data_IF_277542593703
#
_entry.id   IF_277542593703
#
_cell.length_a   1.000
_cell.length_b   1.000
_cell.length_c   1.000
_cell.angle_alpha   90.00
_cell.angle_beta   90.00
_cell.angle_gamma   90.00
#
_symmetry.space_group_name_H-M   'P 1'
#
loop_
_entity.id
_entity.type
_entity.pdbx_description
1 polymer ?
#
# COMPACT_ATOMS: atom_id res chain seq x y z
N UNK A 1 -1.52 7.73 -11.46
CA UNK A 1 -1.45 7.81 -10.10
C UNK A 1 -0.52 8.65 -9.91
N UNK A 2 0.79 7.95 -9.77
CA UNK A 2 2.40 8.89 -9.19
C UNK A 2 2.09 10.43 -9.82
N UNK A 3 1.88 10.57 -11.23
CA UNK A 3 1.72 12.20 -11.05
C UNK A 3 0.79 13.14 -10.73
N UNK A 4 -0.85 12.61 -9.97
CA UNK A 4 -1.49 13.11 -9.59
C UNK A 4 -1.17 13.21 -8.19
N UNK A 5 -0.57 11.90 -7.71
CA UNK A 5 -0.42 11.89 -6.20
C UNK A 5 0.50 13.34 -5.61
N UNK A 6 1.92 13.16 -6.88
CA UNK A 6 2.72 14.22 -6.35
C UNK A 6 2.30 15.94 -7.19
N UNK A 7 1.17 15.79 -8.03
CA UNK A 7 0.07 17.41 -7.91
C UNK A 7 -0.55 17.86 -6.61
N UNK A 8 -0.93 16.73 -5.81
CA UNK A 8 -1.79 16.34 -4.57
C UNK A 8 -0.79 16.88 -3.76
N UNK A 9 0.55 16.40 -3.74
CA UNK A 9 1.37 16.57 -2.50
C UNK A 9 2.04 18.27 -2.91
N UNK A 10 2.09 18.45 -4.12
CA UNK A 10 2.73 20.26 -4.32
C UNK A 10 1.35 21.50 -4.07
N UNK A 11 0.37 20.74 -4.32
CA UNK A 11 -0.71 21.31 -4.11
C UNK A 11 -1.03 21.53 -2.44
N UNK A 12 -0.95 20.85 -1.95
CA UNK A 12 -1.06 20.78 -0.39
C UNK A 12 0.01 21.60 0.43
N UNK A 13 1.38 21.33 -0.22
CA UNK A 13 2.58 22.42 0.33
C UNK A 13 2.20 23.71 -0.12
N UNK A 14 1.91 24.11 -1.59
CA UNK A 14 1.26 25.50 -1.87
C UNK A 14 0.30 25.74 -0.54
N UNK A 15 -0.52 25.31 -0.58
CA UNK A 15 -1.44 25.57 0.18
C UNK A 15 -1.34 25.97 1.98
N UNK A 16 -0.77 25.51 2.35
CA UNK A 16 -0.11 25.23 3.52
C UNK A 16 0.44 26.72 3.81
N UNK A 17 1.67 26.76 2.87
CA UNK A 17 2.52 28.12 2.95
C UNK A 17 2.14 29.19 2.16
N UNK A 18 0.40 29.53 1.80
CA UNK A 18 -0.14 30.26 1.44
C UNK A 18 -0.88 31.00 2.23
N UNK A 19 -1.57 32.12 2.15
CA UNK A 19 -2.38 32.43 2.81
C UNK A 19 -3.95 31.99 3.18
N UNK A 20 -3.87 31.10 2.96
CA UNK A 20 -4.75 29.83 2.78
C UNK A 20 -4.41 29.44 4.05
N UNK A 21 -3.85 28.91 4.29
CA UNK A 21 -3.25 28.16 5.83
C UNK A 21 -4.04 28.04 6.52
N UNK A 22 -4.59 29.18 7.16
CA UNK A 22 -5.74 29.22 8.68
C UNK A 22 -6.68 28.14 8.28
N UNK A 23 -7.25 28.65 6.70
CA UNK A 23 -8.18 28.16 6.27
C UNK A 23 -8.31 25.90 5.66
N UNK A 24 -7.16 25.79 5.58
CA UNK A 24 -6.72 24.62 5.46
C UNK A 24 -6.88 23.70 7.00
N UNK A 25 -6.11 24.37 7.88
CA UNK A 25 -6.05 24.01 9.19
C UNK A 25 -7.43 23.79 9.84
N UNK A 26 -8.50 24.71 9.27
CA UNK A 26 -9.55 24.92 10.13
C UNK A 26 -10.20 23.50 9.73
N UNK A 27 -10.37 23.29 8.58
CA UNK A 27 -10.89 22.22 8.17
C UNK A 27 -10.43 20.99 8.16
N UNK A 28 -9.13 20.62 8.33
CA UNK A 28 -8.69 19.44 8.83
C UNK A 28 -8.76 18.91 10.26
N UNK A 29 -8.59 20.24 11.28
CA UNK A 29 -9.06 19.89 12.85
C UNK A 29 -10.75 20.27 12.96
N UNK A 30 -11.60 20.44 12.02
CA UNK A 30 -12.85 20.16 12.28
C UNK A 30 -13.24 19.34 13.01
N UNK A 31 -14.06 18.97 14.22
CA UNK A 31 -14.20 17.95 14.84
C UNK A 31 -15.66 16.99 14.18
N UNK A 32 -15.75 16.27 13.84
CA UNK A 32 -16.92 15.75 13.20
C UNK A 32 -16.96 14.32 14.25
N UNK A 33 -18.42 14.65 15.04
CA UNK A 33 -18.92 13.83 15.63
C UNK A 33 -19.89 13.05 15.28
N UNK A 34 -19.84 11.34 15.85
CA UNK A 34 -20.85 10.44 15.13
C UNK A 34 -21.45 9.72 16.16
N UNK A 35 -22.57 10.06 16.55
CA UNK A 35 -23.21 9.19 17.99
C UNK A 35 -24.29 9.98 18.48
N UNK A 36 -25.28 9.12 19.71
CA UNK A 36 -26.47 10.01 20.78
C UNK A 36 -25.44 10.20 21.23
N UNK A 37 -26.59 10.79 22.19
CA UNK A 37 -26.25 11.43 23.33
C UNK A 37 -25.49 10.30 24.61
N UNK A 38 -25.53 9.57 24.69
CA UNK A 38 -24.80 8.39 24.94
C UNK A 38 -23.61 7.84 24.76
N UNK A 39 -23.51 7.42 23.42
CA UNK A 39 -21.90 7.31 23.06
C UNK A 39 -21.74 8.40 21.73
N UNK A 40 -20.52 8.54 21.68
CA UNK A 40 -20.06 10.12 20.49
C UNK A 40 -18.63 9.81 20.74
N UNK A 41 -18.78 9.47 19.20
CA UNK A 41 -17.08 9.01 18.75
C UNK A 41 -17.10 10.19 18.08
N UNK A 42 -15.75 11.08 18.57
CA UNK A 42 -15.33 12.62 18.04
C UNK A 42 -14.16 12.65 17.78
N UNK A 43 -13.76 12.51 16.75
CA UNK A 43 -12.50 13.08 15.87
C UNK A 43 -12.26 14.23 15.27
N UNK A 44 -11.35 14.72 14.89
CA UNK A 44 -11.28 15.51 13.83
C UNK A 44 -11.15 14.78 12.29
N UNK A 45 -11.50 15.95 10.83
CA UNK A 45 -11.27 15.37 10.16
C UNK A 45 -10.12 14.85 9.56
N UNK A 46 -9.15 15.74 9.70
CA UNK A 46 -7.60 14.55 9.57
C UNK A 46 -7.81 13.49 10.22
N UNK A 47 -8.24 12.87 11.40
CA UNK A 47 -7.65 11.51 11.70
C UNK A 47 -9.03 10.50 10.82
N UNK A 48 -10.26 11.12 10.66
CA UNK A 48 -10.95 10.53 9.98
C UNK A 48 -10.51 9.82 8.35
N UNK A 49 -10.13 10.96 7.77
CA UNK A 49 -8.96 10.35 6.30
C UNK A 49 -8.04 9.57 6.83
N UNK A 50 -7.59 9.47 7.97
CA UNK A 50 -6.17 8.85 8.40
C UNK A 50 -6.54 7.48 8.71
N UNK A 51 -7.42 7.03 9.42
CA UNK A 51 -8.01 6.12 9.74
C UNK A 51 -8.45 5.26 8.95
N UNK A 52 -9.86 5.77 8.54
CA UNK A 52 -10.78 5.31 6.95
C UNK A 52 -9.84 4.62 6.08
N UNK A 53 -9.20 6.20 5.44
CA UNK A 53 -8.98 5.74 3.96
C UNK A 53 -8.03 5.09 4.16
N UNK A 54 -6.71 4.56 5.29
CA UNK A 54 -5.68 3.91 5.31
C UNK A 54 -6.37 2.77 5.70
N UNK A 55 -7.89 2.64 6.50
CA UNK A 55 -7.98 1.07 6.67
C UNK A 55 -8.47 0.36 5.27
N UNK A 56 -8.42 1.37 3.93
CA UNK A 56 -8.95 0.70 2.80
C UNK A 56 -7.95 0.50 1.87
N UNK A 57 -6.89 1.32 2.44
CA UNK A 57 -5.53 1.36 1.48
C UNK A 57 -4.92 -0.13 1.76
N UNK A 58 -5.18 -0.57 3.17
CA UNK A 58 -4.27 -1.41 3.76
C UNK A 58 -5.35 -2.95 3.55
N UNK A 59 -6.75 -2.67 3.09
CA UNK A 59 -7.05 -3.49 2.80
C UNK A 59 -7.33 -4.02 1.51
N UNK A 60 -6.93 -3.26 0.55
CA UNK A 60 -6.09 -3.36 -0.81
C UNK A 60 -5.26 -4.16 -0.56
N UNK A 61 -4.02 -3.53 0.27
CA UNK A 61 -2.76 -4.14 0.20
C UNK A 61 -3.05 -5.54 0.93
N UNK A 62 -3.57 -6.13 1.67
CA UNK A 62 -3.76 -7.18 2.57
C UNK A 62 -4.99 -8.75 0.91
N UNK A 63 -5.40 -7.70 0.08
CA UNK A 63 -6.16 -8.33 -0.62
C UNK A 63 -4.82 -8.64 -1.76
N UNK A 64 -3.47 -7.79 -1.63
CA UNK A 64 -3.01 -8.29 -3.03
C UNK A 64 -1.71 -9.03 -2.36
N UNK A 65 -1.31 -9.00 -1.27
CA UNK A 65 -0.66 -9.86 -0.13
C UNK A 65 -0.96 -11.49 -0.40
N UNK A 66 -2.29 -11.76 -0.35
CA UNK A 66 -3.32 -13.00 -0.04
C UNK A 66 -3.23 -13.08 -1.97
N UNK A 67 -3.12 -12.46 -2.69
CA UNK A 67 -3.13 -12.46 -4.26
C UNK A 67 -1.57 -13.52 -4.08
N UNK A 68 -0.34 -12.65 -4.10
CA UNK A 68 0.78 -12.60 -4.30
C UNK A 68 1.57 -14.44 -3.40
N UNK A 69 1.15 -14.33 -2.85
CA UNK A 69 1.21 -15.69 -1.30
C UNK A 69 0.26 -17.22 -2.00
N UNK A 70 -0.31 -16.64 -2.69
CA UNK A 70 -1.46 -18.51 -2.81
C UNK A 70 -1.18 -18.62 -4.45
N UNK A 71 -0.80 -17.43 -5.27
CA UNK A 71 -0.73 -17.66 -7.18
C UNK A 71 0.44 -16.82 -7.41
N UNK A 72 1.09 -15.82 -7.06
CA UNK A 72 1.85 -14.56 -7.21
C UNK A 72 3.22 -15.64 -7.36
N UNK A 73 4.27 -13.95 -7.14
CA UNK A 73 6.21 -14.12 -6.84
C UNK A 73 6.47 -14.49 -5.63
N UNK A 74 5.33 -14.78 -4.79
CA UNK A 74 5.39 -15.15 -3.03
C UNK A 74 5.00 -16.76 -3.04
N UNK A 75 4.47 -17.06 -3.95
CA UNK A 75 4.20 -18.78 -3.77
C UNK A 75 5.20 -19.49 -3.88
N UNK A 76 6.34 -19.55 -4.93
CA UNK A 76 7.76 -20.25 -4.65
C UNK A 76 8.39 -19.43 -4.15
N UNK A 77 8.75 -20.85 -3.16
CA UNK A 77 9.67 -20.47 -1.85
C UNK A 77 11.11 -20.32 -2.26
N UNK A 78 11.82 -20.43 -3.85
CA UNK A 78 12.95 -19.74 -3.94
C UNK A 78 13.00 -18.63 -4.21
N UNK A 79 11.88 -18.40 -5.34
CA UNK A 79 11.67 -16.90 -5.79
C UNK A 79 11.28 -15.98 -4.50
N UNK A 80 10.33 -16.38 -3.62
CA UNK A 80 10.15 -15.24 -2.08
C UNK A 80 11.27 -14.99 -1.44
N UNK A 81 12.38 -16.00 -1.16
CA UNK A 81 13.80 -16.05 -0.18
C UNK A 81 14.38 -14.54 -0.50
N UNK A 82 14.14 -13.91 -1.43
CA UNK A 82 14.95 -12.73 -2.02
C UNK A 82 14.39 -11.48 -1.62
N UNK A 83 13.15 -11.11 -2.50
CA UNK A 83 12.35 -10.14 -1.65
C UNK A 83 12.32 -9.89 -0.42
N UNK A 84 11.62 -11.08 0.23
CA UNK A 84 11.39 -11.51 1.59
C UNK A 84 12.72 -11.10 2.05
N UNK A 85 13.99 -11.19 2.05
CA UNK A 85 14.69 -11.06 3.20
C UNK A 85 15.39 -9.63 2.55
N UNK A 86 15.34 -9.34 1.36
CA UNK A 86 15.78 -7.57 0.68
C UNK A 86 14.75 -6.80 2.08
N UNK A 87 13.59 -7.17 2.04
CA UNK A 87 12.41 -6.15 2.91
C UNK A 87 12.82 -6.52 4.47
N UNK A 88 13.34 -7.87 4.55
CA UNK A 88 13.38 -7.69 6.26
C UNK A 88 14.77 -7.16 6.26
N UNK A 89 16.01 -6.93 5.98
CA UNK A 89 16.90 -5.96 5.59
C UNK A 89 16.69 -4.85 5.81
N UNK A 90 15.89 -4.12 4.38
CA UNK A 90 15.66 -2.79 4.49
C UNK A 90 14.79 -2.40 5.43
N UNK A 91 14.10 -3.03 6.31
CA UNK A 91 13.25 -2.44 7.41
C UNK A 91 14.42 -2.79 8.56
N UNK A 92 14.85 -3.54 9.01
CA UNK A 92 15.80 -3.62 10.49
C UNK A 92 17.14 -2.61 10.15
N UNK A 93 17.69 -2.66 8.94
CA UNK A 93 19.01 -1.53 9.12
C UNK A 93 18.30 -0.06 9.15
N UNK A 94 17.22 0.29 8.67
CA UNK A 94 16.55 2.07 8.29
C UNK A 94 15.92 2.46 10.22
N UNK A 95 15.13 1.27 10.83
CA UNK A 95 15.29 1.32 12.03
C UNK A 95 16.36 1.50 13.15
N UNK A 96 17.27 0.10 13.10
CA UNK A 96 18.39 0.63 13.76
C UNK A 96 19.24 1.80 13.32
N UNK A 97 19.21 2.42 12.06
CA UNK A 97 20.04 3.52 12.10
C UNK A 97 19.11 5.02 13.07
N UNK A 98 18.01 4.86 12.59
CA UNK A 98 16.99 5.76 13.24
C UNK A 98 17.26 5.59 14.97
N UNK A 99 17.08 4.67 15.56
CA UNK A 99 17.31 4.78 16.76
C UNK A 99 18.94 4.66 17.54
N UNK A 100 19.65 4.40 16.90
CA UNK A 100 21.32 5.16 17.03
C UNK A 100 21.25 6.56 17.20
N UNK A 101 20.76 7.20 16.07
CA UNK A 101 20.94 8.45 16.30
C UNK A 101 19.77 9.38 17.23
N UNK A 102 19.08 8.53 17.81
CA UNK A 102 17.71 9.38 18.25
C UNK A 102 17.63 8.35 19.81
N UNK A 103 18.65 7.67 20.05
CA UNK A 103 19.03 6.96 21.66
C UNK A 103 19.22 8.01 22.43
N UNK A 104 18.44 7.78 23.08
CA UNK A 104 18.16 9.03 24.83
C UNK A 104 17.84 9.94 24.58
N UNK A 105 16.75 10.43 23.47
CA UNK A 105 15.45 11.21 23.16
C UNK A 105 14.09 10.92 22.91
N UNK A 106 13.33 11.83 23.43
CA UNK A 106 12.09 11.33 23.72
C UNK A 106 11.24 10.65 21.84
N UNK A 107 11.95 11.08 21.04
CA UNK A 107 11.66 10.68 19.54
C UNK A 107 12.46 9.31 19.31
N UNK A 108 12.94 8.80 20.45
CA UNK A 108 13.22 6.94 19.84
C UNK A 108 12.00 6.35 19.24
N UNK A 109 10.94 6.86 19.61
CA UNK A 109 9.43 6.19 19.42
C UNK A 109 9.00 5.93 17.98
N UNK A 110 10.28 7.04 17.21
CA UNK A 110 9.76 7.11 15.28
C UNK A 110 10.66 5.75 14.86
N UNK A 111 11.00 4.89 15.42
CA UNK A 111 11.75 3.97 14.44
C UNK A 111 11.25 3.32 13.49
N UNK A 112 9.96 3.08 13.45
CA UNK A 112 9.25 2.51 12.63
C UNK A 112 9.29 3.77 10.99
N UNK A 113 9.13 4.41 11.75
CA UNK A 113 9.02 5.51 10.15
C UNK A 113 9.92 5.55 9.03
N UNK A 114 10.77 5.22 9.44
CA UNK A 114 11.93 5.00 7.55
C UNK A 114 11.93 3.66 7.44
N UNK A 115 10.65 2.79 8.08
CA UNK A 115 10.83 1.45 7.60
C UNK A 115 10.13 0.65 6.54
N UNK A 116 9.09 2.13 6.03
CA UNK A 116 7.99 2.14 5.22
C UNK A 116 8.62 2.41 3.76
N UNK A 117 8.09 1.84 3.22
CA UNK A 117 7.87 2.39 1.28
C UNK A 117 6.55 2.42 0.61
N UNK A 118 6.66 3.48 -0.09
CA UNK A 118 5.34 3.90 -0.82
C UNK A 118 5.71 3.52 -2.43
N UNK A 119 4.69 2.90 -2.60
CA UNK A 119 4.56 1.07 -3.47
C UNK A 119 4.19 2.58 -4.79
N UNK A 120 3.32 3.47 -4.38
CA UNK A 120 2.45 4.31 -5.67
C UNK A 120 3.85 5.14 -6.06
N UNK A 121 4.38 5.76 -5.43
CA UNK A 121 5.40 6.99 -5.78
C UNK A 121 6.71 5.44 -6.46
N UNK A 122 7.12 4.85 -5.88
CA UNK A 122 8.21 4.23 -6.16
C UNK A 122 8.11 3.52 -7.96
N UNK A 123 6.77 2.61 -8.02
CA UNK A 123 6.32 2.26 -9.28
C UNK A 123 6.04 3.60 -10.28
N UNK A 124 6.03 4.81 -9.36
CA UNK A 124 5.23 5.98 -10.46
C UNK A 124 7.00 6.42 -11.19
N UNK A 125 7.84 6.46 -10.37
CA UNK A 125 9.01 6.58 -10.80
C UNK A 125 9.75 5.55 -11.90
N UNK A 126 9.68 4.62 -11.62
CA UNK A 126 9.95 3.24 -12.44
C UNK A 126 9.28 3.29 -13.60
N UNK A 127 7.87 4.03 -14.00
CA UNK A 127 7.17 3.74 -14.92
C UNK A 127 7.54 5.01 -16.07
N UNK A 128 8.10 6.22 -15.40
CA UNK A 128 8.66 7.12 -16.18
C UNK A 128 9.96 6.43 -16.93
N UNK A 129 10.58 5.13 -16.72
CA UNK A 129 11.49 4.77 -17.12
C UNK A 129 11.43 3.70 -18.39
N UNK A 130 10.25 3.38 -18.49
CA UNK A 130 9.16 2.78 -19.20
C UNK A 130 9.65 1.41 -19.56
N UNK A 131 10.37 1.06 -21.08
CA UNK A 131 10.84 0.21 -21.81
C UNK A 131 11.98 -0.16 -21.18
N UNK A 132 12.60 0.40 -20.79
CA UNK A 132 14.06 0.43 -19.96
C UNK A 132 14.22 -0.91 -19.41
N UNK A 133 13.01 -0.67 -18.27
CA UNK A 133 13.19 -1.72 -17.23
C UNK A 133 12.46 -2.84 -17.08
N UNK A 134 13.41 -4.15 -16.74
CA UNK A 134 12.91 -5.60 -16.89
C UNK A 134 11.65 -5.80 -15.87
N UNK A 135 10.83 -6.65 -16.54
CA UNK A 135 9.37 -7.19 -16.13
C UNK A 135 9.68 -7.51 -14.41
N UNK A 136 10.81 -8.34 -14.39
CA UNK A 136 10.96 -9.12 -13.34
C UNK A 136 11.60 -7.87 -12.06
N UNK A 137 12.10 -6.62 -12.64
CA UNK A 137 12.42 -6.14 -11.65
C UNK A 137 11.55 -5.04 -11.22
N UNK A 138 10.59 -4.86 -11.65
CA UNK A 138 9.20 -4.53 -11.07
C UNK A 138 8.31 -5.34 -10.18
N UNK A 139 8.32 -6.83 -10.73
CA UNK A 139 7.75 -8.17 -10.02
C UNK A 139 8.54 -7.70 -8.68
N UNK A 140 9.93 -7.58 -8.48
CA UNK A 140 11.21 -7.72 -7.19
C UNK A 140 10.18 -6.21 -5.97
N UNK A 141 10.34 -5.07 -6.96
CA UNK A 141 10.05 -4.18 -6.50
C UNK A 141 8.86 -4.23 -5.24
N UNK A 142 7.70 -4.85 -6.14
CA UNK A 142 6.41 -4.72 -5.47
C UNK A 142 6.32 -5.97 -4.60
N UNK A 143 6.90 -7.09 -4.92
CA UNK A 143 6.83 -7.85 -3.57
C UNK A 143 8.06 -7.33 -2.52
N UNK A 144 9.07 -6.77 -2.89
CA UNK A 144 9.49 -6.08 -1.61
C UNK A 144 8.68 -5.02 -0.92
N UNK A 145 7.95 -4.32 -1.18
CA UNK A 145 7.42 -3.52 -0.82
C UNK A 145 5.53 -4.16 -0.01
N UNK A 146 5.55 -4.73 -0.96
CA UNK A 146 4.54 -5.29 -0.19
C UNK A 146 4.57 -6.08 1.26
N UNK A 147 6.27 -6.61 1.26
CA UNK A 147 6.58 -7.05 2.35
C UNK A 147 6.70 -6.37 3.49
N UNK A 148 7.47 -5.19 3.21
CA UNK A 148 7.68 -3.85 3.86
C UNK A 148 6.32 -3.53 4.13
N UNK A 149 5.18 -3.15 3.80
CA UNK A 149 3.93 -2.72 4.46
C UNK A 149 3.67 -3.73 5.30
N UNK A 150 3.36 -4.99 5.17
CA UNK A 150 2.97 -6.05 5.56
C UNK A 150 3.69 -5.83 7.09
N UNK A 151 5.15 -5.81 7.40
CA UNK A 151 6.20 -5.68 7.95
C UNK A 151 5.99 -4.49 8.81
N UNK A 152 5.33 -3.18 8.23
CA UNK A 152 5.42 -2.16 8.83
C UNK A 152 3.61 -2.40 9.96
N UNK A 153 2.91 -2.79 9.41
CA UNK A 153 2.12 -2.99 9.90
C UNK A 153 1.54 -3.82 11.23
N UNK A 154 2.69 -4.71 10.58
CA UNK A 154 3.05 -5.95 12.03
C UNK A 154 3.43 -4.79 13.09
N UNK A 155 4.61 -4.08 12.88
CA UNK A 155 5.37 -3.44 13.85
C UNK A 155 4.29 -2.20 14.37
N UNK A 156 3.11 -2.10 13.80
CA UNK A 156 2.43 -0.54 14.19
C UNK A 156 1.60 -1.65 15.72
N UNK A 157 1.00 -3.06 14.98
CA UNK A 157 -0.24 -3.26 15.56
C UNK A 157 0.87 -3.63 17.12
N UNK A 158 2.03 -3.94 17.09
CA UNK A 158 2.93 -4.37 18.10
C UNK A 158 3.26 -3.25 19.09
N UNK A 159 3.56 -2.42 18.42
CA UNK A 159 4.45 -1.28 19.00
C UNK A 159 3.89 -0.12 19.52
N UNK A 160 2.65 -0.01 18.51
CA UNK A 160 2.55 1.55 18.64
C UNK A 160 0.63 1.79 19.10
N UNK A 161 0.32 0.72 19.64
CA UNK A 161 -0.91 0.37 20.59
C UNK A 161 -1.21 0.69 21.59
N UNK A 162 -2.49 1.53 21.63
CA UNK A 162 -2.68 2.27 22.93
C UNK A 162 -3.62 1.11 23.76
N UNK A 163 -4.31 1.83 25.11
CA UNK A 163 -5.03 1.36 25.96
C UNK A 163 -6.32 0.41 25.48
N UNK A 164 -6.04 -0.75 25.89
CA UNK A 164 -6.58 -1.51 25.40
C UNK A 164 -8.32 -1.43 26.05
N UNK A 165 -9.11 -1.23 25.16
CA UNK A 165 -10.57 -1.30 25.72
C UNK A 165 -11.36 -3.00 25.65
N UNK A 166 -11.35 -3.33 26.51
CA UNK A 166 -11.76 -4.86 26.43
C UNK A 166 -13.50 -5.31 25.60
N UNK A 167 -14.05 -3.86 25.72
CA UNK A 167 -15.90 -4.53 25.51
C UNK A 167 -15.82 -4.23 23.96
N UNK A 168 -14.94 -3.25 23.49
CA UNK A 168 -14.63 -2.89 22.02
C UNK A 168 -13.66 -3.72 21.35
N UNK A 169 -12.73 -4.49 21.87
CA UNK A 169 -12.12 -5.25 21.56
C UNK A 169 -13.24 -7.43 21.46
N UNK A 170 -13.98 -6.82 21.87
CA UNK A 170 -15.06 -7.91 22.32
C UNK A 170 -15.79 -8.01 21.37
N UNK A 171 -15.96 -6.80 21.09
CA UNK A 171 -16.85 -6.34 19.55
C UNK A 171 -16.32 -6.65 18.34
N UNK A 172 -14.72 -6.05 18.24
CA UNK A 172 -14.37 -6.50 17.18
C UNK A 172 -14.16 -8.13 16.73
N UNK A 173 -13.93 -8.64 18.06
CA UNK A 173 -13.65 -10.47 18.28
C UNK A 173 -15.18 -11.43 17.45
N UNK A 174 -16.02 -10.87 17.78
CA UNK A 174 -17.80 -11.08 16.76
C UNK A 174 -17.54 -10.38 15.41
N UNK A 175 -17.58 -9.49 15.19
CA UNK A 175 -17.23 -9.07 13.78
C UNK A 175 -16.06 -10.21 12.75
N UNK A 176 -15.24 -10.02 13.28
CA UNK A 176 -13.99 -11.10 12.83
C UNK A 176 -14.36 -12.30 12.52
N UNK A 177 -15.13 -13.29 13.99
CA UNK A 177 -16.07 -14.44 13.86
C UNK A 177 -17.32 -14.32 13.09
N UNK A 178 -18.15 -13.33 12.23
CA UNK A 178 -18.95 -13.10 11.54
C UNK A 178 -17.89 -13.22 10.07
N UNK A 179 -16.51 -12.88 9.49
CA UNK A 179 -16.07 -12.64 8.78
C UNK A 179 -15.46 -14.53 8.46
N UNK A 180 -15.06 -15.03 9.18
CA UNK A 180 -14.60 -16.33 9.43
C UNK A 180 -15.97 -17.48 9.04
N UNK A 181 -16.93 -17.04 9.65
CA UNK A 181 -18.23 -17.84 9.20
C UNK A 181 -18.76 -17.71 8.11
N UNK A 182 -18.26 -16.80 7.37
CA UNK A 182 -19.07 -15.84 5.98
C UNK A 182 -18.18 -16.91 4.85
N UNK A 183 -16.66 -16.68 5.28
CA UNK A 183 -15.83 -17.67 4.55
C UNK A 183 -15.82 -19.21 4.72
N UNK A 184 -15.92 -19.56 5.25
CA UNK A 184 -16.15 -20.76 5.70
C UNK A 184 -17.35 -21.53 5.18
N UNK A 185 -18.88 -20.54 5.46
CA UNK A 185 -20.04 -21.00 4.68
C UNK A 185 -19.91 -20.67 3.20
N UNK A 186 -18.74 -20.46 2.85
CA UNK A 186 -18.55 -20.24 1.32
C UNK A 186 -19.11 -19.20 0.62
N UNK A 187 -19.76 -17.93 1.60
CA UNK A 187 -20.25 -16.93 0.83
C UNK A 187 -19.18 -16.32 -0.22
N UNK A 188 -19.67 -15.87 -1.40
CA UNK A 188 -18.41 -15.43 -2.61
C UNK A 188 -19.05 -14.08 -2.72
N UNK A 189 -20.29 -13.42 -1.87
CA UNK A 189 -20.20 -12.26 -2.37
C UNK A 189 -19.79 -10.71 -1.65
N UNK A 190 -18.77 -9.93 -1.83
CA UNK A 190 -18.39 -9.13 -1.13
C UNK A 190 -18.96 -8.20 0.09
N UNK A 191 -20.62 -8.16 -0.14
CA UNK A 191 -21.82 -6.99 1.13
C UNK A 191 -21.15 -7.93 2.27
N UNK A 192 -21.34 -9.33 2.20
CA UNK A 192 -20.94 -9.58 4.19
C UNK A 192 -19.63 -8.95 4.45
N UNK A 193 -18.28 -9.06 3.65
CA UNK A 193 -16.68 -8.82 3.73
C UNK A 193 -16.72 -7.64 4.18
N UNK A 194 -17.49 -6.61 3.00
CA UNK A 194 -17.52 -5.00 3.94
C UNK A 194 -18.39 -4.67 5.06
N UNK A 195 -19.32 -5.09 4.97
CA UNK A 195 -20.14 -5.12 6.51
C UNK A 195 -19.52 -5.34 7.62
N UNK A 196 -19.34 -7.19 7.77
CA UNK A 196 -18.22 -7.54 8.86
C UNK A 196 -16.93 -6.30 9.03
N UNK A 197 -16.50 -6.12 8.12
CA UNK A 197 -14.53 -5.39 8.01
C UNK A 197 -15.34 -3.96 8.86
N UNK A 198 -16.42 -3.06 8.42
CA UNK A 198 -16.53 -2.03 8.73
C UNK A 198 -16.56 -2.34 10.14
N UNK A 199 -17.65 -3.02 11.19
CA UNK A 199 -17.93 -3.58 12.04
C UNK A 199 -16.78 -3.61 13.14
N UNK A 200 -15.74 -4.84 12.05
CA UNK A 200 -14.42 -4.77 12.82
C UNK A 200 -13.97 -3.83 12.97
N UNK A 201 -13.68 -2.50 11.94
CA UNK A 201 -12.87 -1.78 11.88
C UNK A 201 -13.17 -0.84 13.29
N UNK A 202 -14.68 0.07 13.02
CA UNK A 202 -15.27 0.46 14.26
C UNK A 202 -14.85 -0.24 15.65
N UNK A 203 -14.96 -1.13 15.82
CA UNK A 203 -14.40 -1.89 16.79
C UNK A 203 -13.07 -1.84 17.47
N UNK A 204 -12.48 -1.74 16.21
CA UNK A 204 -10.72 -1.56 16.86
C UNK A 204 -10.32 -0.56 16.74
N UNK A 205 -10.95 0.97 16.15
CA UNK A 205 -11.38 1.84 16.52
C UNK A 205 -11.34 2.19 17.66
N UNK A 206 -12.37 1.89 18.51
CA UNK A 206 -12.64 1.85 20.03
C UNK A 206 -11.54 1.08 20.89
N UNK A 207 -10.99 -0.15 20.49
CA UNK A 207 -10.50 -0.84 20.95
C UNK A 207 -8.61 -0.90 21.56
N UNK A 208 -8.73 0.33 20.85
CA UNK A 208 -6.92 0.78 21.36
C UNK A 208 -5.96 -0.24 19.98
N UNK A 209 -6.55 -0.81 19.80
CA UNK A 209 -5.83 -1.43 18.49
C UNK A 209 -6.02 -0.66 17.22
N UNK A 210 -4.43 -0.38 16.47
CA UNK A 210 -4.90 0.40 15.57
C UNK A 210 -5.92 -0.11 14.21
N UNK A 211 -6.95 0.76 14.00
CA UNK A 211 -8.31 0.27 13.18
C UNK A 211 -7.69 -0.24 11.29
N UNK A 212 -6.41 0.58 11.15
CA UNK A 212 -5.81 -0.28 9.72
C UNK A 212 -5.81 -1.76 9.58
N UNK A 213 -5.21 -1.89 10.93
CA UNK A 213 -5.44 -3.86 10.77
C UNK A 213 -6.73 -3.88 10.67
N UNK A 214 -8.08 -3.79 10.66
CA UNK A 214 -9.11 -4.13 9.90
C UNK A 214 -9.25 -4.59 8.56
N UNK A 215 -8.75 -3.95 8.16
CA UNK A 215 -8.61 -3.85 6.37
C UNK A 215 -7.99 -5.24 5.89
N UNK A 216 -6.58 -4.90 6.17
CA UNK A 216 -5.74 -6.18 6.24
C UNK A 216 -6.41 -7.56 6.75
N UNK A 217 -6.89 -7.67 7.73
CA UNK A 217 -7.36 -8.90 8.38
C UNK A 217 -9.20 -9.16 7.46
N UNK A 218 -9.89 -8.10 7.31
CA UNK A 218 -11.19 -8.55 6.53
C UNK A 218 -10.57 -8.82 5.42
N UNK A 219 -9.39 -8.25 4.44
CA UNK A 219 -8.77 -8.81 3.27
C UNK A 219 -8.43 -10.29 2.99
N UNK A 220 -7.37 -10.42 4.17
CA UNK A 220 -7.38 -12.26 4.90
C UNK A 220 -8.38 -12.76 4.57
N UNK A 221 -9.59 -12.90 5.08
CA UNK A 221 -11.13 -13.69 5.35
C UNK A 221 -11.92 -13.29 3.93
N UNK A 222 -11.33 -12.63 2.94
CA UNK A 222 -12.09 -12.61 1.38
C UNK A 222 -11.95 -13.81 0.51
N UNK A 223 -12.56 -14.54 0.31
CA UNK A 223 -12.42 -16.18 -0.50
C UNK A 223 -11.57 -16.17 -1.68
N UNK A 224 -10.56 -16.54 -2.52
CA UNK A 224 -8.98 -16.60 -3.07
C UNK A 224 -10.06 -17.11 -4.40
N UNK A 225 -10.50 -18.57 -3.75
CA UNK A 225 -11.31 -19.69 -5.29
C UNK A 225 -12.28 -18.76 -5.95
N UNK A 226 -11.91 -19.10 -7.28
CA UNK A 226 -13.07 -18.83 -8.35
C UNK A 226 -15.02 -19.79 -7.81
N UNK A 227 -15.90 -19.74 -7.95
CA UNK A 227 -16.77 -19.81 -8.17
C UNK A 227 -16.65 -21.39 -8.85
N UNK A 228 -16.44 -21.53 -10.16
CA UNK A 228 -16.34 -22.36 -11.37
C UNK A 228 -15.09 -23.19 -11.44
N UNK A 229 -15.08 -24.52 -11.95
CA UNK A 229 -13.98 -25.48 -12.35
C UNK A 229 -13.66 -24.98 -13.55
N UNK A 230 -12.21 -25.32 -13.92
CA UNK A 230 -11.78 -24.97 -14.85
C UNK A 230 -12.08 -26.01 -16.15
N UNK A 231 -12.20 -27.60 -16.29
CA UNK A 231 -12.40 -27.93 -17.46
C UNK A 231 -14.12 -27.98 -17.86
N UNK A 232 -15.41 -28.14 -17.04
CA UNK A 232 -16.23 -27.28 -17.85
C UNK A 232 -16.26 -25.78 -18.85
N UNK A 233 -14.97 -25.24 -18.27
CA UNK A 233 -15.31 -23.68 -19.39
C UNK A 233 -15.01 -23.85 -20.30
N UNK A 234 -13.60 -24.27 -20.60
CA UNK A 234 -13.19 -24.54 -22.03
C UNK A 234 -14.22 -25.08 -23.31
N UNK A 235 -14.72 -26.07 -22.26
CA UNK A 235 -16.10 -26.67 -23.22
C UNK A 235 -17.36 -25.88 -23.15
N UNK A 236 -17.94 -25.16 -22.29
CA UNK A 236 -18.93 -24.34 -22.45
C UNK A 236 -18.58 -22.97 -23.04
N UNK A 237 -17.35 -22.31 -23.36
CA UNK A 237 -16.87 -21.19 -23.95
C UNK A 237 -17.13 -21.71 -25.82
N UNK A 238 -16.30 -22.78 -25.87
CA UNK A 238 -17.15 -23.56 -27.04
C UNK A 238 -18.14 -23.89 -27.73
N UNK A 239 -18.62 -24.28 -27.01
CA UNK A 239 -20.27 -24.02 -27.30
C UNK A 239 -21.28 -22.69 -27.81
N UNK A 240 -20.45 -21.98 -26.54
CA UNK A 240 -21.10 -20.66 -26.68
C UNK A 240 -20.79 -19.76 -28.07
N UNK A 241 -19.14 -20.19 -28.32
CA UNK A 241 -18.38 -19.86 -29.36
C UNK A 241 -18.97 -20.16 -30.83
N UNK A 242 -19.24 -21.10 -31.00
CA UNK A 242 -19.98 -22.06 -31.73
C UNK A 242 -21.77 -21.57 -32.45
N UNK A 243 -21.79 -21.30 -30.97
CA UNK A 243 -23.80 -20.95 -31.41
C UNK A 243 -23.67 -19.46 -32.37
N UNK A 244 -22.85 -18.98 -31.43
CA UNK A 244 -22.66 -17.05 -31.75
C UNK A 244 -22.36 -17.15 -33.50
N UNK A 245 -20.95 -17.60 -34.06
CA UNK A 245 -21.08 -18.36 -35.20
C UNK A 245 -22.06 -18.69 -36.16
N UNK A 246 -22.96 -19.86 -35.91
CA UNK A 246 -24.09 -19.80 -36.22
C UNK A 246 -25.39 -18.91 -36.49
N UNK A 247 -24.84 -17.78 -35.76
CA UNK A 247 -26.20 -16.49 -36.03
C UNK A 247 -25.40 -15.05 -36.65
N UNK A 248 -23.72 -15.74 -37.15
CA UNK A 248 -23.24 -14.68 -38.29
C UNK A 248 -23.82 -14.44 -38.83
N UNK A 249 -24.36 -15.67 -39.79
CA UNK A 249 -24.65 -15.84 -41.54
C UNK A 249 -25.91 -14.42 -41.78
N UNK A 250 -26.48 -13.98 -40.17
CA UNK A 250 -27.70 -13.19 -40.30
C UNK A 250 -27.20 -11.40 -40.09
N UNK A 251 -27.32 -10.16 -41.16
CA UNK A 251 -26.67 -9.23 -41.31
C UNK A 251 -27.86 -8.17 -40.69
N UNK A 252 -27.61 -8.18 -39.17
CA UNK A 252 -28.60 -7.96 -38.29
C UNK A 252 -27.81 -7.32 -37.20
N UNK A 253 -27.91 -5.67 -37.17
CA UNK A 253 -26.91 -5.39 -36.10
C UNK A 253 -27.09 -5.89 -34.96
N UNK A 254 -26.06 -6.05 -34.04
CA UNK A 254 -25.57 -6.89 -32.45
C UNK A 254 -27.20 -6.51 -31.25
N UNK A 255 -27.35 -5.18 -31.42
CA UNK A 255 -28.60 -4.76 -30.96
C UNK A 255 -29.75 -5.15 -31.08
N UNK A 256 -29.87 -5.35 -32.58
CA UNK A 256 -31.44 -5.84 -32.71
C UNK A 256 -31.62 -7.60 -32.85
N UNK A 257 -30.75 -8.11 -32.48
CA UNK A 257 -31.00 -9.48 -32.15
C UNK A 257 -30.78 -9.59 -30.76
N UNK A 258 -31.95 -10.25 -30.31
CA UNK A 258 -32.61 -10.75 -28.47
C UNK A 258 -31.17 -12.12 -28.43
N UNK A 259 -31.40 -12.55 -29.43
CA UNK A 259 -30.30 -14.52 -29.25
C UNK A 259 -28.88 -13.90 -28.88
N UNK A 260 -28.32 -12.83 -29.88
CA UNK A 260 -26.78 -12.76 -29.86
C UNK A 260 -26.50 -12.13 -28.82
N UNK A 261 -27.44 -11.09 -28.13
CA UNK A 261 -27.27 -10.15 -26.57
C UNK A 261 -27.59 -11.24 -25.38
N UNK A 262 -28.54 -12.52 -25.64
CA UNK A 262 -28.21 -13.15 -24.79
C UNK A 262 -26.95 -14.30 -24.57
N UNK A 263 -26.77 -14.77 -25.31
CA UNK A 263 -25.41 -14.99 -25.79
C UNK A 263 -24.02 -14.18 -25.11
N UNK A 264 -23.68 -13.06 -25.52
CA UNK A 264 -22.63 -12.18 -25.50
C UNK A 264 -22.77 -12.53 -23.67
N UNK A 265 -24.01 -11.91 -22.94
CA UNK A 265 -24.03 -12.28 -21.32
C UNK A 265 -24.28 -13.54 -21.04
N UNK A 266 -24.06 -14.27 -21.88
CA UNK A 266 -24.01 -15.07 -20.79
C UNK A 266 -22.20 -15.39 -20.87
N UNK A 267 -21.99 -15.80 -22.18
CA UNK A 267 -20.23 -15.56 -22.10
C UNK A 267 -19.42 -14.45 -21.18
N UNK A 268 -20.42 -13.44 -21.01
CA UNK A 268 -20.13 -11.94 -19.83
C UNK A 268 -19.85 -13.02 -18.34
N UNK A 269 -21.72 -13.28 -17.78
CA UNK A 269 -21.72 -14.04 -16.53
C UNK A 269 -20.36 -15.39 -16.52
N UNK A 270 -19.90 -16.09 -17.90
CA UNK A 270 -19.35 -17.09 -17.13
C UNK A 270 -18.12 -16.77 -16.81
N UNK A 271 -17.88 -16.10 -17.42
CA UNK A 271 -16.52 -15.42 -17.59
C UNK A 271 -16.31 -14.58 -16.00
N UNK A 272 -17.11 -13.89 -15.92
CA UNK A 272 -17.06 -13.00 -14.60
C UNK A 272 -17.43 -14.08 -13.21
N UNK A 273 -17.88 -15.61 -13.48
CA UNK A 273 -17.78 -16.60 -12.39
C UNK A 273 -16.53 -17.39 -12.44
N UNK A 274 -15.19 -16.98 -13.22
CA UNK A 274 -14.08 -17.72 -13.23
C UNK A 274 -13.49 -17.00 -12.46
N UNK A 275 -13.40 -14.88 -12.31
CA UNK A 275 -12.76 -14.59 -11.47
C UNK A 275 -13.08 -14.70 -9.97
N UNK A 276 -11.90 -14.32 -8.96
CA UNK A 276 -12.47 -14.81 -7.79
C UNK A 276 -12.71 -13.58 -7.49
N UNK A 277 -13.63 -13.64 -6.03
CA UNK A 277 -14.16 -12.09 -5.75
C UNK A 277 -13.28 -11.76 -4.74
N UNK A 278 -11.61 -11.92 -4.20
CA UNK A 278 -10.41 -11.31 -4.22
C UNK A 278 -10.35 -10.82 -5.83
N UNK A 279 -9.89 -11.55 -6.51
CA UNK A 279 -9.39 -10.49 -7.55
C UNK A 279 -10.10 -9.15 -7.84
N UNK A 280 -11.28 -9.51 -8.10
CA UNK A 280 -12.77 -8.77 -8.44
C UNK A 280 -12.36 -7.65 -7.55
N UNK A 281 -12.40 -7.59 -6.70
CA UNK A 281 -12.17 -6.50 -4.87
C UNK A 281 -11.08 -5.79 -5.59
N UNK A 282 -9.82 -6.59 -5.73
CA UNK A 282 -8.47 -5.81 -5.70
C UNK A 282 -8.47 -4.71 -7.06
N UNK A 283 -9.20 -5.73 -8.09
CA UNK A 283 -8.65 -4.90 -9.76
C UNK A 283 -9.99 -3.40 -9.19
N UNK A 284 -10.90 -3.60 -8.67
CA UNK A 284 -12.13 -2.42 -8.44
C UNK A 284 -11.03 -1.26 -7.35
N UNK A 285 -11.17 -1.87 -6.54
CA UNK A 285 -10.21 -0.96 -5.17
C UNK A 285 -9.42 -0.16 -5.72
N UNK A 286 -8.01 -0.88 -6.48
CA UNK A 286 -7.04 -0.61 -7.17
C UNK A 286 -6.98 0.93 -7.68
N UNK A 287 -8.06 0.73 -8.25
CA UNK A 287 -8.41 1.93 -9.07
C UNK A 287 -8.81 3.40 -8.16
N UNK A 288 -9.57 3.46 -6.91
CA UNK A 288 -10.03 4.19 -5.88
C UNK A 288 -9.41 4.81 -5.02
N UNK A 289 -8.14 3.72 -4.74
CA UNK A 289 -7.21 3.70 -3.87
C UNK A 289 -6.40 4.52 -4.37
N UNK A 290 -5.25 4.30 -5.63
CA UNK A 290 -4.47 5.08 -6.43
C UNK A 290 -5.09 6.82 -6.97
N UNK A 291 -6.01 6.89 -7.29
CA UNK A 291 -6.25 7.85 -7.53
C UNK A 291 -7.67 8.64 -6.81
N UNK A 292 -8.23 8.26 -6.00
CA UNK A 292 -8.73 8.72 -4.50
C UNK A 292 -8.41 9.11 -3.47
N UNK A 293 -8.10 7.96 -2.36
CA UNK A 293 -7.54 7.45 -1.20
C UNK A 293 -6.19 8.27 -1.15
N UNK A 294 -5.12 7.73 -1.84
CA UNK A 294 -4.08 8.09 -1.59
C UNK A 294 -3.81 9.79 -1.58
N UNK A 295 -4.00 9.94 -3.23
CA UNK A 295 -4.22 11.73 -3.18
C UNK A 295 -4.89 12.24 -2.12
N UNK A 296 -6.30 12.04 -1.53
CA UNK A 296 -6.75 12.70 -0.49
C UNK A 296 -5.72 12.62 0.80
N UNK A 297 -5.23 11.67 1.28
CA UNK A 297 -3.92 11.66 1.97
C UNK A 297 -3.11 11.95 2.36
N UNK A 298 -2.73 12.25 0.89
CA UNK A 298 -1.68 13.07 0.67
C UNK A 298 -2.06 14.47 0.78
N UNK A 299 -2.90 15.19 0.20
CA UNK A 299 -3.60 16.28 0.11
C UNK A 299 -3.72 16.72 2.29
N UNK A 300 -4.22 16.13 2.70
CA UNK A 300 -4.41 16.03 3.90
C UNK A 300 -3.10 16.32 4.97
N UNK A 301 -2.25 15.57 4.96
CA UNK A 301 -0.70 15.01 5.74
C UNK A 301 0.50 15.53 4.85
N UNK A 302 0.74 16.21 3.59
CA UNK A 302 1.67 16.59 3.42
C UNK A 302 2.18 17.81 3.03
N UNK A 303 0.22 18.80 4.05
CA UNK A 303 0.31 20.33 3.91
C UNK A 303 1.37 20.84 5.33
N UNK A 304 2.42 21.08 4.88
CA UNK A 304 3.87 20.91 5.87
C UNK A 304 4.06 23.18 5.86
N UNK A 305 3.81 23.61 7.35
CA UNK A 305 3.86 24.96 6.74
C UNK A 305 5.63 25.14 7.44
N UNK A 306 6.23 25.15 6.41
CA UNK A 306 7.82 25.67 5.77
C UNK A 306 8.21 27.83 6.81
N UNK A 307 8.73 27.38 7.34
CA UNK A 307 9.60 28.79 7.92
C UNK A 307 10.96 29.02 7.39
N UNK A 308 11.30 29.54 6.17
CA UNK A 308 12.25 30.15 5.65
C UNK A 308 13.73 30.37 7.03
N UNK A 309 13.05 30.94 8.27
CA UNK A 309 14.11 31.19 9.20
C UNK A 309 14.67 29.72 9.87
N UNK A 310 13.61 28.59 10.02
CA UNK A 310 13.85 27.74 10.82
C UNK A 310 14.50 26.18 10.12
N UNK A 311 14.28 26.29 8.40
CA UNK A 311 15.16 25.32 8.04
C UNK A 311 16.09 24.54 8.20
N UNK A 312 16.89 25.82 8.29
CA UNK A 312 18.33 25.14 9.42
C UNK A 312 18.33 24.26 10.26
N UNK A 313 17.73 24.88 10.94
CA UNK A 313 17.38 24.02 12.72
C UNK A 313 16.57 22.62 12.39
N UNK A 314 15.43 22.79 11.49
CA UNK A 314 14.93 21.64 11.47
C UNK A 314 15.98 20.36 10.53
N UNK A 315 16.35 21.07 9.66
CA UNK A 315 17.30 20.01 8.72
C UNK A 315 18.42 19.41 9.66
N UNK A 316 18.60 19.74 10.58
CA UNK A 316 20.03 19.31 11.66
C UNK A 316 19.27 18.67 12.87
N UNK A 317 18.29 18.61 13.02
CA UNK A 317 17.48 18.06 14.28
C UNK A 317 17.82 16.61 13.98
N UNK A 318 17.91 15.64 14.92
CA UNK A 318 18.69 14.21 14.91
C UNK A 318 17.30 13.73 14.36
N UNK A 319 16.25 13.90 14.44
CA UNK A 319 14.88 13.02 13.46
C UNK A 319 14.87 12.87 12.33
N UNK A 320 14.90 14.82 11.83
CA UNK A 320 15.52 14.53 10.55
C UNK A 320 16.00 14.05 10.03
N UNK A 321 17.54 13.96 10.48
CA UNK A 321 18.67 13.31 10.17
C UNK A 321 18.49 11.93 10.23
N UNK A 322 18.21 11.30 11.30
CA UNK A 322 17.20 9.71 11.52
C UNK A 322 16.99 9.37 10.44
N UNK A 323 15.55 10.29 10.15
CA UNK A 323 14.46 9.79 8.93
C UNK A 323 15.18 9.78 7.49
N UNK A 324 16.17 10.64 7.13
CA UNK A 324 16.89 10.75 6.01
C UNK A 324 17.92 9.70 6.03
N UNK A 325 19.31 9.62 6.98
CA UNK A 325 20.17 8.57 6.80
C UNK A 325 19.06 7.13 6.77
N UNK A 326 18.24 6.74 7.46
CA UNK A 326 17.49 5.18 7.83
C UNK A 326 16.92 5.52 6.25
N UNK A 327 15.94 5.85 5.46
CA UNK A 327 15.39 6.00 4.63
C UNK A 327 16.42 5.62 2.90
N UNK A 328 17.26 6.91 3.07
CA UNK A 328 18.27 6.48 2.02
C UNK A 328 19.24 5.47 2.42
N UNK A 329 19.90 5.56 3.77
CA UNK A 329 21.32 5.05 3.33
C UNK A 329 21.06 3.84 4.22
N UNK A 330 20.00 3.73 4.84
CA UNK A 330 19.58 2.20 5.77
C UNK A 330 18.45 1.17 4.76
N UNK A 331 18.02 2.26 4.10
CA UNK A 331 16.96 1.02 2.79
C UNK A 331 18.00 0.72 2.03
N UNK A 332 18.82 1.67 1.17
CA UNK A 332 19.84 1.12 0.57
C UNK A 332 20.59 -0.01 0.59
N UNK A 333 21.24 0.20 1.92
CA UNK A 333 22.61 -1.10 2.74
C UNK A 333 21.56 -2.24 2.78
N UNK A 334 20.92 -2.26 3.56
CA UNK A 334 19.64 -3.28 4.40
C UNK A 334 19.59 -3.97 2.85
N UNK A 335 18.77 -3.20 2.35
CA UNK A 335 18.20 -4.59 1.02
C UNK A 335 19.36 -5.01 0.06
N UNK A 336 20.24 -4.33 -0.16
CA UNK A 336 21.94 -4.67 -0.68
C UNK A 336 22.67 -5.83 -0.06
N UNK A 337 22.65 -5.91 1.07
CA UNK A 337 23.24 -6.61 2.19
C UNK A 337 22.63 -7.84 2.24
N UNK A 338 21.56 -8.02 2.47
CA UNK A 338 20.49 -9.17 2.85
C UNK A 338 20.47 -9.77 1.46
N UNK A 339 20.42 -9.00 0.17
CA UNK A 339 20.39 -9.67 -0.97
C UNK A 339 20.87 -10.63 -1.50
N UNK A 340 22.73 -9.59 -1.20
CA UNK A 340 23.94 -9.89 -1.35
C UNK A 340 24.12 -11.50 -0.82
N UNK A 341 23.69 -11.61 1.05
CA UNK A 341 23.89 -12.45 1.51
C UNK A 341 23.03 -13.72 1.07
N UNK A 342 22.07 -13.54 0.83
CA UNK A 342 21.48 -15.24 0.58
C UNK A 342 21.76 -15.39 -1.12
N UNK A 343 21.96 -14.57 -1.86
CA UNK A 343 22.47 -14.95 -2.94
C UNK A 343 23.92 -15.68 -3.21
N UNK A 344 24.52 -15.35 -1.92
CA UNK A 344 26.04 -15.81 -1.40
C UNK A 344 26.19 -17.01 -0.95
N UNK A 345 24.95 -17.33 -0.17
CA UNK A 345 24.67 -18.35 0.84
C UNK A 345 23.94 -19.57 -0.19
N UNK A 346 23.35 -18.81 -1.35
CA UNK A 346 22.54 -20.04 -2.01
C UNK A 346 21.26 -20.40 -2.61
N UNK A 347 20.99 -19.53 -1.52
CA UNK A 347 19.69 -19.54 -0.97
C UNK A 347 18.24 -19.36 -2.01
N UNK A 348 18.82 -18.46 -2.56
CA UNK A 348 18.30 -17.38 -4.01
C UNK A 348 19.41 -17.52 -5.22
N UNK A 349 19.11 -16.74 -6.39
CA UNK A 349 19.20 -16.25 -7.35
C UNK A 349 18.62 -14.84 -8.07
N UNK A 350 19.14 -13.96 -8.46
CA UNK A 350 18.84 -12.80 -8.91
C UNK A 350 17.64 -13.11 -10.50
N UNK A 351 16.65 -12.69 -10.77
CA UNK A 351 15.62 -12.99 -11.50
C UNK A 351 16.47 -12.77 -12.82
N UNK A 352 16.05 -13.56 -14.02
CA UNK A 352 16.41 -13.65 -15.44
C UNK A 352 16.53 -12.17 -15.80
N UNK A 353 17.53 -11.25 -16.26
CA UNK A 353 17.84 -10.04 -17.08
C UNK A 353 18.09 -8.87 -15.63
N UNK A 354 18.16 -9.22 -14.22
CA UNK A 354 18.42 -8.28 -13.53
C UNK A 354 19.55 -8.47 -12.83
N UNK A 355 20.67 -7.19 -12.33
CA UNK A 355 21.59 -7.25 -11.90
C UNK A 355 21.90 -6.60 -10.89
N UNK A 356 22.81 -6.35 -9.91
CA UNK A 356 22.86 -5.75 -8.80
C UNK A 356 22.54 -4.61 -8.77
N UNK A 357 23.42 -3.92 -9.90
CA UNK A 357 23.27 -2.45 -9.69
C UNK A 357 21.76 -2.10 -9.99
N UNK A 358 20.44 -2.73 -10.97
CA UNK A 358 19.17 -2.69 -10.82
C UNK A 358 18.98 -2.36 -9.66
N UNK A 359 18.90 -3.65 -8.72
CA UNK A 359 18.82 -3.98 -7.18
C UNK A 359 18.68 -2.54 -5.91
N UNK A 360 20.37 -1.95 -6.71
CA UNK A 360 20.70 -0.53 -5.68
C UNK A 360 20.04 0.12 -6.39
N UNK A 361 19.36 0.55 -7.90
CA UNK A 361 18.71 1.56 -7.96
C UNK A 361 16.97 1.54 -7.24
N UNK A 362 16.61 0.45 -7.31
CA UNK A 362 15.52 -0.32 -7.17
C UNK A 362 15.72 -0.04 -5.05
N UNK A 363 16.60 -0.28 -4.66
CA UNK A 363 16.88 0.20 -2.80
C UNK A 363 16.66 1.48 -2.92
N UNK A 364 17.01 2.42 -3.49
CA UNK A 364 16.92 3.87 -3.60
C UNK A 364 15.53 4.25 -3.54
N UNK A 365 15.02 3.19 -4.50
CA UNK A 365 13.56 3.58 -4.71
C UNK A 365 12.27 3.35 -3.67
N UNK A 366 13.17 2.39 -2.79
CA UNK A 366 12.71 1.55 -1.96
C UNK A 366 12.48 2.48 -0.20
N UNK A 367 13.43 4.14 -0.91
CA UNK A 367 13.66 4.71 0.24
C UNK A 367 12.64 5.64 0.35
N UNK A 368 11.85 5.46 -0.98
CA UNK A 368 10.70 6.47 -0.81
C UNK A 368 9.83 6.06 -0.19
N UNK A 369 9.89 6.87 1.47
CA UNK A 369 8.48 6.37 2.28
C UNK A 369 7.30 7.37 2.30
N UNK A 370 7.24 8.20 1.61
CA UNK A 370 6.08 9.20 1.49
C UNK A 370 5.13 9.23 2.49
N UNK A 371 4.23 8.45 1.83
CA UNK A 371 2.48 8.37 2.19
C UNK A 371 2.55 7.58 3.68
N UNK A 372 3.31 6.45 3.46
CA UNK A 372 3.51 5.45 4.60
C UNK A 372 4.53 5.77 5.74
N UNK A 373 5.32 6.33 5.40
CA UNK A 373 6.45 7.35 6.56
C UNK A 373 5.50 8.38 6.96
N UNK A 374 4.98 8.92 6.56
CA UNK A 374 4.17 10.22 6.95
C UNK A 374 2.82 9.41 7.86
N UNK A 375 2.17 8.41 7.27
CA UNK A 375 1.44 7.82 8.32
C UNK A 375 2.04 7.41 9.77
N UNK A 376 3.15 6.08 9.68
CA UNK A 376 3.41 5.96 10.50
C UNK A 376 4.20 6.98 11.63
N UNK A 377 5.01 8.24 10.97
CA UNK A 377 5.33 9.42 12.18
C UNK A 377 3.72 9.85 12.47
N UNK A 378 2.94 10.27 12.21
CA UNK A 378 1.54 10.32 13.06
C UNK A 378 0.95 9.63 14.19
N UNK A 379 1.14 8.47 13.82
CA UNK A 379 1.30 7.70 15.11
C UNK A 379 2.71 7.26 15.98
N UNK A 380 3.44 7.97 15.45
CA UNK A 380 4.83 7.53 16.45
C UNK A 380 5.27 8.64 17.13
N UNK A 381 4.67 9.88 16.94
CA UNK A 381 4.57 11.14 17.53
C UNK A 381 3.52 11.68 18.04
N UNK A 382 3.77 12.14 18.92
CA UNK A 382 2.44 12.94 19.70
C UNK A 382 2.86 14.38 20.01
N UNK A 383 4.29 14.84 19.45
CA UNK A 383 4.85 15.83 19.52
C UNK A 383 4.77 16.75 18.27
N UNK A 384 3.79 17.79 18.09
CA UNK A 384 3.95 18.09 16.84
C UNK A 384 5.17 18.62 16.32
N UNK A 385 6.18 18.75 17.37
CA UNK A 385 7.47 19.54 16.79
C UNK A 385 8.01 17.98 15.66
N UNK A 386 8.27 17.47 16.69
CA UNK A 386 8.89 15.85 16.20
C UNK A 386 8.20 15.29 14.84
N UNK A 387 6.65 15.06 15.09
CA UNK A 387 5.78 15.02 13.74
C UNK A 387 6.56 16.20 12.26
N UNK A 388 6.48 16.93 12.94
CA UNK A 388 6.77 18.09 11.91
C UNK A 388 8.67 18.30 11.32
N UNK A 389 9.38 17.68 12.06
CA UNK A 389 10.69 17.16 11.67
C UNK A 389 10.42 15.94 11.05
N UNK A 390 10.06 14.79 11.29
CA UNK A 390 9.78 13.47 10.60
C UNK A 390 9.39 14.11 9.23
N UNK A 391 8.22 14.57 9.37
CA UNK A 391 7.74 15.48 7.47
C UNK A 391 8.37 15.52 6.28
N UNK A 392 9.25 16.40 7.22
CA UNK A 392 10.51 17.38 6.45
C UNK A 392 11.44 16.11 6.03
N UNK A 393 11.62 15.23 7.05
CA UNK A 393 12.70 14.48 6.96
C UNK A 393 11.88 13.31 5.21
N UNK A 394 10.95 13.21 5.97
CA UNK A 394 10.59 11.82 4.88
C UNK A 394 10.44 12.76 3.25
N UNK A 395 9.73 13.91 3.41
CA UNK A 395 9.76 14.49 2.08
C UNK A 395 11.12 15.18 1.07
N UNK A 396 11.72 15.23 2.01
CA UNK A 396 13.33 15.40 1.43
C UNK A 396 14.02 13.93 1.53
N UNK A 397 13.92 12.83 1.86
CA UNK A 397 14.40 11.71 1.90
C UNK A 397 13.98 10.93 0.74
N UNK A 398 12.83 11.24 0.38
CA UNK A 398 11.73 10.82 -0.63
C UNK A 398 12.29 11.34 -1.75
N UNK A 399 12.09 12.93 -2.35
CA UNK A 399 13.17 13.10 -2.92
C UNK A 399 14.38 13.06 -3.47
N UNK A 400 15.44 13.26 -2.95
CA UNK A 400 16.94 12.38 -3.06
C UNK A 400 16.95 10.62 -3.35
N UNK A 401 16.16 10.16 -3.01
CA UNK A 401 15.77 8.35 -3.06
C UNK A 401 15.35 8.19 -4.89
N UNK A 402 13.94 9.17 -4.93
CA UNK A 402 13.72 9.08 -5.89
C UNK A 402 14.30 9.56 -6.97
N UNK A 403 15.27 10.63 -7.15
CA UNK A 403 15.81 11.13 -7.79
C UNK A 403 17.63 10.30 -8.03
N UNK A 404 17.97 10.01 -7.07
CA UNK A 404 19.31 8.83 -6.75
C UNK A 404 18.75 7.57 -8.02
N UNK A 405 17.40 6.95 -7.22
CA UNK A 405 17.33 5.96 -7.79
C UNK A 405 16.61 5.54 -8.98
N UNK A 406 16.36 7.13 -9.80
CA UNK A 406 16.01 7.28 -11.06
C UNK A 406 17.50 7.41 -11.93
N UNK A 407 18.11 8.05 -11.31
CA UNK A 407 19.55 8.45 -11.87
C UNK A 407 20.21 6.85 -12.28
N UNK A 408 20.28 5.88 -11.04
CA UNK A 408 20.98 4.84 -10.73
C UNK A 408 20.61 4.11 -11.90
N UNK A 409 19.11 3.63 -12.16
CA UNK A 409 18.72 2.85 -12.92
C UNK A 409 18.62 2.99 -14.39
N UNK A 410 18.38 4.68 -14.68
CA UNK A 410 18.85 5.21 -16.12
C UNK A 410 20.15 4.97 -16.77
N UNK A 411 21.14 4.62 -15.38
CA UNK A 411 22.73 4.19 -15.74
C UNK A 411 22.57 2.87 -16.00
N UNK A 412 21.86 2.07 -15.30
CA UNK A 412 22.36 0.36 -15.32
C UNK A 412 21.35 -0.25 -16.32
N UNK A 413 20.88 0.46 -16.88
CA UNK A 413 19.47 0.02 -17.77
C UNK A 413 20.11 0.13 -18.91
N UNK A 414 20.33 -0.62 -20.15
CA UNK A 414 20.15 -0.19 -21.46
C UNK A 414 18.93 0.13 -22.28
N UNK A 415 18.76 1.16 -23.00
CA UNK A 415 17.67 1.17 -23.90
C UNK A 415 17.28 -0.51 -24.52
N UNK A 416 16.48 -1.16 -24.02
CA UNK A 416 16.13 -2.34 -25.23
C UNK A 416 15.77 -1.84 -26.24
N UNK A 417 16.60 -2.25 -27.47
CA UNK A 417 16.67 -1.84 -28.87
C UNK A 417 15.12 -2.63 -29.52
N UNK A 418 14.42 -1.47 -29.92
CA UNK A 418 13.02 -2.57 -30.95
C UNK A 418 13.87 -3.68 -31.87
N UNK A 419 13.37 -4.87 -31.49
CA UNK A 419 13.80 -5.80 -32.01
C UNK A 419 12.37 -5.98 -33.35
#
# INVERSE_FOLDING_TARGET
>A
SGILLMACTVAAMVIANSGLQPLYESVLHTNFTIGTDSYNISHSFHHWINDGLMALFFFTVGLEIKREILVGELADRRQAILPIASAIGGMLVPALIYTALNFGTDAIDGWGVPMATDIAFALGVLAILGKRIPKALVGFLLALAIVDDLGAVLVIAAFYTEQINMFALGFAGLALLGLVLSNIAGIRRPLPYIVFGLLLWLGMLESGIHATLAGVITALTVPANSLCNNEPFARKMRQLNNKYQSLANNDLHIMQNAEKQKLLQSMENFVHCMESPLQRMEHKLHIWVSFLIIPIFALANAGIPIEMASLGSTLSHPVTLGVIAGLIGGKLSGILFSAWLVIKLGWSRLPKGVNMQQIAGVSLLAGIGFTMSIFIAGLAFSSEEYLLNAKIGILAASLLAGIGGYIALLLSTEKIGKQ
#
